data_IF_601754673944
#
_entry.id   IF_601754673944
#
_cell.length_a   1.000
_cell.length_b   1.000
_cell.length_c   1.000
_cell.angle_alpha   90.00
_cell.angle_beta   90.00
_cell.angle_gamma   90.00
#
_symmetry.space_group_name_H-M   'P 1'
#
loop_
_entity.id
_entity.type
_entity.pdbx_description
1 polymer ?
#
# COMPACT_ATOMS: atom_id res chain seq x y z
N UNK A 1 -10.60 10.14 49.45
CA UNK A 1 -10.41 8.58 48.53
C UNK A 1 -9.62 9.49 47.41
N UNK A 2 -8.45 9.64 46.96
CA UNK A 2 -8.26 10.01 45.58
C UNK A 2 -8.15 9.11 44.53
N UNK A 3 -9.26 9.20 43.58
CA UNK A 3 -8.78 8.37 42.29
C UNK A 3 -7.67 8.98 41.97
N UNK A 4 -6.53 8.17 41.21
CA UNK A 4 -5.85 8.43 40.46
C UNK A 4 -6.03 8.47 38.99
N UNK A 5 -6.15 9.10 38.16
CA UNK A 5 -6.49 9.19 36.55
C UNK A 5 -4.80 8.54 36.32
N UNK A 6 -4.93 7.50 35.73
CA UNK A 6 -4.05 7.06 34.91
C UNK A 6 -4.26 7.83 33.47
N UNK A 7 -3.08 8.61 33.13
CA UNK A 7 -3.42 9.02 31.61
C UNK A 7 -2.68 7.97 30.49
N UNK A 8 -3.05 6.81 30.01
CA UNK A 8 -1.92 6.04 29.52
C UNK A 8 -1.85 7.16 28.25
N UNK A 9 -0.99 7.62 27.48
CA UNK A 9 -0.16 8.14 26.83
C UNK A 9 -0.06 6.94 25.98
N UNK A 10 -0.82 6.46 24.97
CA UNK A 10 -0.81 5.85 23.77
C UNK A 10 0.33 6.77 22.54
N UNK A 11 1.88 6.54 22.66
CA UNK A 11 2.02 7.25 21.46
C UNK A 11 1.77 6.12 20.14
N UNK A 12 1.07 7.83 19.35
CA UNK A 12 0.04 7.77 18.02
C UNK A 12 1.48 7.50 17.26
N UNK A 13 2.06 6.08 17.15
CA UNK A 13 2.59 5.79 15.78
C UNK A 13 1.96 5.72 14.88
N UNK A 14 1.66 7.04 14.34
CA UNK A 14 1.20 6.43 13.24
C UNK A 14 2.13 6.10 12.11
N UNK A 15 1.43 4.85 12.04
CA UNK A 15 2.30 3.92 11.26
C UNK A 15 1.92 4.33 9.34
N UNK A 16 2.97 4.25 9.16
CA UNK A 16 2.81 4.45 6.99
C UNK A 16 1.62 3.65 6.85
N UNK A 17 0.82 4.56 6.16
CA UNK A 17 -0.51 3.83 5.41
C UNK A 17 -0.38 3.13 4.02
N UNK A 18 -1.20 2.38 3.73
CA UNK A 18 -1.35 2.07 2.63
C UNK A 18 -2.89 2.01 1.98
N UNK A 19 -3.33 2.61 0.96
CA UNK A 19 -4.68 2.59 0.88
C UNK A 19 -4.60 2.57 -0.42
N UNK A 20 -5.37 1.10 -1.28
CA UNK A 20 -5.46 0.63 -2.09
C UNK A 20 -7.02 1.20 -2.71
N UNK A 21 -7.14 1.58 -3.87
CA UNK A 21 -8.15 2.06 -4.70
C UNK A 21 -8.38 1.32 -6.20
N UNK A 22 -9.95 0.91 -6.56
CA UNK A 22 -10.01 0.63 -7.82
C UNK A 22 -11.17 1.63 -8.76
N UNK A 23 -10.91 2.36 -9.57
CA UNK A 23 -11.29 3.21 -10.79
C UNK A 23 -11.30 2.64 -11.76
N UNK A 24 -12.57 2.52 -12.46
CA UNK A 24 -12.95 1.43 -13.68
C UNK A 24 -11.93 0.74 -13.78
N UNK A 25 -11.14 0.37 -15.04
CA UNK A 25 -9.93 -0.52 -14.73
C UNK A 25 -8.38 -0.69 -14.50
N UNK A 26 -8.53 0.23 -13.31
CA UNK A 26 -7.24 0.99 -12.36
C UNK A 26 -7.05 0.40 -11.28
N UNK A 27 -6.41 -0.22 -10.34
CA UNK A 27 -6.34 -0.68 -9.27
C UNK A 27 -5.14 0.01 -8.65
N UNK A 28 -4.56 1.49 -8.21
CA UNK A 28 -4.11 2.27 -7.93
C UNK A 28 -3.90 2.01 -6.07
N UNK A 29 -2.23 1.02 -5.49
CA UNK A 29 -1.94 1.50 -4.16
C UNK A 29 -1.13 2.52 -3.63
N UNK A 30 -1.28 3.20 -2.85
CA UNK A 30 -1.00 4.93 -2.47
C UNK A 30 -0.28 4.49 -1.16
N UNK A 31 1.29 4.40 -0.88
CA UNK A 31 2.01 4.17 0.31
C UNK A 31 2.25 5.96 0.76
N UNK A 32 1.34 5.59 2.22
CA UNK A 32 2.13 7.23 2.39
C UNK A 32 2.83 7.58 3.61
N UNK A 33 4.20 8.23 3.50
CA UNK A 33 4.95 8.64 4.24
C UNK A 33 5.33 9.80 4.95
N UNK A 34 5.77 9.98 6.48
CA UNK A 34 5.65 11.53 6.67
C UNK A 34 7.15 11.77 6.18
N UNK A 35 6.89 12.87 5.53
CA UNK A 35 7.98 13.81 4.63
C UNK A 35 9.09 13.39 5.78
N UNK A 36 9.32 14.04 7.14
CA UNK A 36 10.18 13.82 7.80
C UNK A 36 11.66 12.88 7.48
N UNK A 37 10.38 11.56 7.83
CA UNK A 37 11.09 10.13 7.84
C UNK A 37 12.20 9.78 6.54
N UNK A 38 11.40 10.56 5.32
CA UNK A 38 12.21 10.56 4.31
C UNK A 38 12.74 11.47 3.71
N UNK A 39 13.37 12.53 4.91
CA UNK A 39 14.11 13.57 4.61
C UNK A 39 15.62 12.92 4.16
N UNK A 40 16.31 11.90 3.12
CA UNK A 40 16.99 12.01 2.62
C UNK A 40 16.77 11.13 1.47
N UNK A 41 15.69 10.78 1.22
CA UNK A 41 15.31 9.85 -0.14
C UNK A 41 15.07 8.73 0.84
N UNK A 42 13.93 7.70 -0.13
CA UNK A 42 13.77 6.27 0.42
C UNK A 42 13.80 5.38 -0.93
N UNK A 43 14.28 4.30 -0.26
CA UNK A 43 13.71 2.72 -1.36
C UNK A 43 12.77 2.48 -1.05
N UNK A 44 11.27 2.23 -1.52
CA UNK A 44 10.82 1.23 -1.47
C UNK A 44 10.67 -0.08 -2.03
N UNK A 45 9.94 -1.11 -1.55
CA UNK A 45 9.38 -2.66 -2.28
C UNK A 45 8.00 -2.66 -2.31
N UNK A 46 7.01 -2.30 -2.97
CA UNK A 46 5.88 -2.95 -3.42
C UNK A 46 5.60 -4.22 -3.60
N UNK A 47 5.24 -5.26 -2.80
CA UNK A 47 4.83 -6.81 -2.69
C UNK A 47 3.87 -6.88 -3.26
N UNK A 48 3.10 -7.15 -4.20
CA UNK A 48 1.63 -7.68 -4.85
C UNK A 48 1.46 -9.11 -4.54
N UNK A 49 0.74 -9.61 -3.68
CA UNK A 49 0.23 -11.24 -3.66
C UNK A 49 -1.02 -11.15 -3.96
N UNK A 50 -1.05 -12.06 -4.81
CA UNK A 50 -2.91 -11.86 -5.81
C UNK A 50 -2.88 -13.37 -5.26
N UNK A 51 -4.62 -13.83 -4.96
CA UNK A 51 -5.24 -14.61 -4.39
C UNK A 51 -4.36 -16.23 -4.56
N UNK A 52 -4.13 -16.86 -5.49
CA UNK A 52 -3.43 -17.93 -5.63
C UNK A 52 -1.97 -18.04 -5.68
N UNK A 53 -1.91 -16.70 -5.67
CA UNK A 53 0.24 -16.50 -6.08
C UNK A 53 0.73 -16.63 -7.90
N UNK A 54 -0.26 -16.84 -8.50
CA UNK A 54 -0.23 -16.76 -10.11
C UNK A 54 0.39 -15.30 -10.64
N UNK A 55 -0.23 -14.27 -9.72
CA UNK A 55 0.23 -12.49 -10.61
C UNK A 55 0.79 -11.90 -9.77
N UNK A 56 1.96 -12.28 -8.45
CA UNK A 56 2.30 -11.78 -7.62
C UNK A 56 3.36 -11.00 -8.37
N UNK A 57 3.48 -9.81 -7.80
CA UNK A 57 4.42 -8.52 -8.02
C UNK A 57 5.49 -7.87 -7.16
N UNK A 58 6.96 -7.83 -7.27
CA UNK A 58 7.50 -6.88 -6.71
C UNK A 58 7.99 -5.74 -7.72
N UNK A 59 8.21 -4.72 -7.05
CA UNK A 59 8.00 -3.60 -8.02
C UNK A 59 8.73 -2.48 -6.74
N UNK A 60 9.96 -2.12 -7.21
CA UNK A 60 11.34 -1.11 -6.57
C UNK A 60 11.09 -0.09 -6.88
N UNK A 61 10.65 1.15 -6.40
CA UNK A 61 10.68 2.83 -6.56
C UNK A 61 12.06 3.56 -5.46
N UNK A 62 12.43 4.51 -6.19
CA UNK A 62 13.42 5.48 -5.30
C UNK A 62 12.43 7.20 -5.06
N UNK A 63 12.01 7.10 -3.97
CA UNK A 63 11.42 7.78 -3.40
C UNK A 63 12.30 8.89 -3.43
N UNK A 64 11.75 10.43 -4.15
CA UNK A 64 12.45 11.62 -4.14
C UNK A 64 12.51 12.33 -2.47
N UNK A 65 13.56 12.47 -1.34
CA UNK A 65 13.58 13.17 -0.45
C UNK A 65 12.13 14.04 -0.20
N UNK A 66 11.84 14.35 0.96
CA UNK A 66 10.72 14.88 1.15
C UNK A 66 9.07 14.56 0.51
N UNK A 67 8.99 13.64 -0.41
CA UNK A 67 8.02 13.26 -1.24
C UNK A 67 7.11 12.52 0.36
N UNK A 68 6.00 13.19 0.04
CA UNK A 68 4.92 12.50 1.27
C UNK A 68 4.26 11.19 0.95
N UNK A 69 4.27 10.42 -0.36
CA UNK A 69 3.69 8.91 -1.27
C UNK A 69 4.53 8.62 -2.17
N UNK A 70 4.29 7.48 -2.58
CA UNK A 70 4.80 6.75 -3.89
C UNK A 70 3.75 5.85 -4.26
N UNK A 71 3.03 5.46 -5.07
CA UNK A 71 2.13 4.93 -5.74
C UNK A 71 2.40 3.73 -6.50
N UNK A 72 1.84 2.53 -7.03
CA UNK A 72 1.74 1.81 -8.09
C UNK A 72 0.60 1.20 -8.34
N UNK A 73 0.33 0.99 -9.13
CA UNK A 73 -1.21 0.63 -10.12
C UNK A 73 -1.15 -0.53 -11.07
N UNK A 74 -1.92 -1.28 -11.08
CA UNK A 74 -2.38 -2.08 -12.26
C UNK A 74 -3.23 -1.98 -12.76
N UNK A 75 -3.29 -2.18 -14.25
CA UNK A 75 -4.41 -2.85 -15.10
C UNK A 75 -5.69 -4.08 -14.12
N UNK A 76 -6.76 -4.20 -14.25
CA UNK A 76 -8.10 -5.03 -13.50
C UNK A 76 -8.07 -6.21 -14.62
N UNK A 77 -7.91 -5.59 -16.03
CA UNK A 77 -8.27 -7.35 -16.95
C UNK A 77 -6.54 -7.83 -16.85
N UNK A 78 -7.08 -9.46 -16.96
CA UNK A 78 -6.10 -10.03 -16.87
C UNK A 78 -5.74 -10.26 -15.20
N UNK A 79 -6.18 -9.61 -14.47
CA UNK A 79 -5.28 -9.98 -13.02
C UNK A 79 -6.73 -11.14 -12.42
N UNK A 80 -6.12 -11.70 -11.31
CA UNK A 80 -7.04 -12.70 -10.85
C UNK A 80 -8.22 -11.65 -9.88
N UNK A 81 -9.19 -12.63 -9.87
CA UNK A 81 -9.91 -12.37 -8.51
C UNK A 81 -9.84 -12.50 -7.16
N UNK A 82 -10.51 -11.84 -6.48
CA UNK A 82 -10.11 -12.12 -4.77
C UNK A 82 -9.50 -11.22 -4.30
N UNK A 83 -9.53 -11.56 -3.33
CA UNK A 83 -8.80 -10.92 -2.29
C UNK A 83 -7.03 -11.27 -2.51
N UNK A 84 -6.60 -9.42 -2.82
CA UNK A 84 -5.05 -9.55 -3.02
C UNK A 84 -4.56 -8.77 -1.59
N UNK A 85 -3.48 -8.68 -1.30
CA UNK A 85 -2.62 -8.47 -0.15
C UNK A 85 -1.77 -7.35 -1.16
N UNK A 86 -1.42 -6.88 -0.48
CA UNK A 86 -0.43 -5.67 -0.90
C UNK A 86 0.30 -5.50 0.74
N UNK A 87 2.17 -5.44 0.54
CA UNK A 87 3.29 -4.57 1.37
C UNK A 87 4.17 -4.07 0.62
N UNK A 88 4.36 -2.76 1.40
CA UNK A 88 5.08 -2.09 0.84
C UNK A 88 6.11 -1.91 2.38
N UNK A 89 7.69 -2.39 2.17
CA UNK A 89 8.39 -2.17 2.36
C UNK A 89 9.59 -0.94 2.44
N UNK A 90 10.41 -0.27 3.35
CA UNK A 90 11.30 0.78 3.00
C UNK A 90 12.37 -0.09 3.55
N UNK A 91 13.42 0.10 2.70
CA UNK A 91 14.95 -0.93 2.78
C UNK A 91 15.74 -0.14 3.31
N UNK A 92 15.72 0.98 3.56
CA UNK A 92 16.39 2.05 4.58
C UNK A 92 16.23 1.76 6.10
N UNK A 93 15.03 1.65 6.50
CA UNK A 93 14.47 1.48 7.75
C UNK A 93 14.17 0.61 8.55
N UNK A 94 13.69 -0.94 7.53
CA UNK A 94 13.30 -2.13 7.52
C UNK A 94 11.83 -1.79 7.95
N UNK A 95 11.14 -0.74 7.99
CA UNK A 95 9.80 -0.23 7.71
C UNK A 95 8.58 -0.88 6.76
N UNK A 96 7.31 -1.56 7.43
CA UNK A 96 6.40 -2.18 6.32
C UNK A 96 5.24 -2.07 6.75
N UNK A 97 4.28 -1.80 5.74
CA UNK A 97 2.77 -1.78 5.70
C UNK A 97 2.08 -2.83 4.91
N UNK A 98 1.14 -3.11 4.88
CA UNK A 98 0.46 -4.12 4.72
C UNK A 98 -1.07 -3.57 4.56
N UNK A 99 -1.29 -4.02 3.31
CA UNK A 99 -3.43 -3.49 3.36
C UNK A 99 -3.74 -4.80 2.84
N UNK A 100 -4.79 -5.05 2.57
CA UNK A 100 -5.84 -5.98 1.32
C UNK A 100 -6.75 -5.95 0.72
N UNK A 101 -7.22 -5.34 -0.50
CA UNK A 101 -8.44 -5.46 -0.81
C UNK A 101 -8.77 -6.39 -1.63
N UNK A 102 -10.32 -6.45 -2.30
CA UNK A 102 -11.48 -6.95 -2.38
C UNK A 102 -10.67 -6.61 -4.02
N UNK A 103 -10.79 -7.83 -5.28
CA UNK A 103 -10.77 -7.21 -6.41
C UNK A 103 -12.06 -8.48 -7.23
N UNK A 104 -12.71 -7.38 -7.38
CA UNK A 104 -13.97 -8.07 -8.60
C UNK A 104 -13.42 -7.57 -9.70
N UNK A 105 -13.39 -8.42 -10.82
CA UNK A 105 -12.66 -8.97 -12.35
C UNK A 105 -13.97 -7.35 -12.86
N UNK A 106 -13.17 -6.62 -13.77
CA UNK A 106 -13.59 -6.18 -14.98
C UNK A 106 -15.42 -7.20 -15.78
N UNK A 107 -16.23 -6.46 -16.19
CA UNK A 107 -16.88 -6.98 -16.82
C UNK A 107 -16.20 -6.74 -18.39
N UNK A 108 -16.75 -8.04 -19.20
CA UNK A 108 -15.78 -8.62 -20.13
C UNK A 108 -16.25 -7.70 -21.42
N UNK A 109 -16.76 -5.88 -21.30
CA UNK A 109 -16.87 -4.86 -22.12
C UNK A 109 -15.67 -4.37 -23.13
N UNK A 110 -14.04 -5.13 -22.29
CA UNK A 110 -13.08 -3.83 -22.11
C UNK A 110 -13.20 -4.59 -23.58
N UNK A 111 -13.21 -5.22 -24.53
CA UNK A 111 -12.36 -6.45 -25.56
C UNK A 111 -13.69 -6.41 -26.26
N UNK A 112 -14.61 -5.99 -26.56
CA UNK A 112 -15.21 -5.64 -27.43
C UNK A 112 -15.67 -4.16 -28.05
N UNK A 113 -14.64 -4.60 -29.19
CA UNK A 113 -14.89 -3.76 -30.55
C UNK A 113 -15.80 -4.00 -31.21
#
# INVERSE_FOLDING_TARGET
MVRKIVLILFPLLIAADIVCQQENERITCTYFIQRSDNAHGLTVEFHWYSPKGDDDRIKKFKVPPFYGSVYDYRFVPGREEGRWRVVVRELETNKSATTFFDLNGSSEEFFAD
#
